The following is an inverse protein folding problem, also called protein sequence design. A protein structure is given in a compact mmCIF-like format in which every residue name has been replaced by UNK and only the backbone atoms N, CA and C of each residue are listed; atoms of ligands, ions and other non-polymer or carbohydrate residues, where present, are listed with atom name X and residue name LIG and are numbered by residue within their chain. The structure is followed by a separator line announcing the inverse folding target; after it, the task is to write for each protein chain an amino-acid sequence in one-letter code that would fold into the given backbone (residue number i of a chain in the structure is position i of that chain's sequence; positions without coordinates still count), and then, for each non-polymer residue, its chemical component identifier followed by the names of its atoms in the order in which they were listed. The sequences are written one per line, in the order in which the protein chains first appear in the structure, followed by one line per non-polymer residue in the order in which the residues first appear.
data_IF_369814318314
#
_entry.id   IF_369814318314
#
_cell.length_a   1.000
_cell.length_b   1.000
_cell.length_c   1.000
_cell.angle_alpha   90.00
_cell.angle_beta   90.00
_cell.angle_gamma   90.00
#
_symmetry.space_group_name_H-M   'P 1'
#
loop_
_entity.id
_entity.type
_entity.pdbx_description
1 polymer ?
#
# COMPACT_ATOMS: atom_id res chain seq x y z
N UNK A 1 25.32 -14.37 -13.69
CA UNK A 1 25.73 -13.19 -13.15
C UNK A 1 24.11 -12.69 -12.21
N UNK A 2 24.09 -12.69 -10.89
CA UNK A 2 22.58 -12.29 -10.12
C UNK A 2 23.09 -10.70 -9.92
N UNK A 3 22.44 -9.92 -9.73
CA UNK A 3 22.01 -8.77 -8.75
C UNK A 3 21.27 -8.57 -7.79
N UNK A 4 22.15 -8.22 -6.77
CA UNK A 4 21.42 -7.96 -5.39
C UNK A 4 21.11 -6.70 -5.29
N UNK A 5 19.40 -6.54 -5.09
CA UNK A 5 18.64 -5.48 -4.46
C UNK A 5 19.29 -5.17 -3.81
N UNK A 6 19.38 -3.68 -3.27
CA UNK A 6 19.83 -2.81 -2.01
C UNK A 6 18.62 -2.94 -0.63
N UNK A 7 17.47 -2.68 -1.32
CA UNK A 7 16.48 -2.84 -0.34
C UNK A 7 14.91 -3.36 -1.11
N UNK A 8 13.56 -3.36 -0.28
CA UNK A 8 12.66 -3.36 -1.13
C UNK A 8 11.88 -1.95 -1.69
N UNK A 9 11.61 -1.73 -2.62
CA UNK A 9 11.16 -0.45 -3.38
C UNK A 9 9.88 0.06 -2.90
N UNK A 10 9.04 -1.21 -2.94
CA UNK A 10 7.22 -0.96 -2.32
C UNK A 10 6.28 -2.39 -1.99
N UNK A 11 5.15 -2.22 -1.87
CA UNK A 11 4.38 -3.31 -1.92
C UNK A 11 3.30 -2.74 -2.97
N UNK A 12 2.48 -3.28 -3.44
CA UNK A 12 1.35 -3.39 -4.07
C UNK A 12 -0.11 -4.32 -3.46
N UNK A 13 -0.69 -3.62 -2.98
CA UNK A 13 -2.22 -4.94 -2.30
C UNK A 13 -3.16 -4.65 -3.02
N UNK A 14 -4.32 -5.22 -3.73
CA UNK A 14 -5.59 -4.80 -3.87
C UNK A 14 -6.40 -4.56 -2.99
N UNK A 15 -7.49 -3.69 -3.17
CA UNK A 15 -8.33 -3.28 -2.25
C UNK A 15 -9.92 -2.86 -3.19
N UNK A 16 -10.83 -3.14 -2.35
CA UNK A 16 -11.85 -3.14 -2.47
C UNK A 16 -12.55 -1.86 -3.58
N UNK A 17 -12.06 -0.20 -2.87
CA UNK A 17 -11.76 0.92 -3.35
C UNK A 17 -10.82 1.85 -2.70
N UNK A 18 -10.17 2.44 -3.72
CA UNK A 18 -9.18 2.77 -3.69
C UNK A 18 -8.67 4.06 -2.58
N UNK A 19 -10.10 4.70 -3.00
CA UNK A 19 -9.98 6.17 -2.43
C UNK A 19 -10.33 6.47 -1.09
N UNK A 20 -11.74 5.18 -0.38
CA UNK A 20 -11.56 4.94 1.22
C UNK A 20 -10.32 4.08 1.66
N UNK A 21 -9.38 3.57 1.07
CA UNK A 21 -8.04 3.03 1.56
C UNK A 21 -7.55 4.13 1.54
N UNK A 22 -6.96 4.53 0.53
CA UNK A 22 -6.14 5.94 0.25
C UNK A 22 -6.54 7.21 1.43
N UNK A 23 -7.74 7.71 1.91
CA UNK A 23 -8.27 8.16 3.00
C UNK A 23 -8.52 7.78 4.40
N UNK A 24 -8.28 6.52 4.37
CA UNK A 24 -7.79 6.03 6.12
C UNK A 24 -6.41 5.86 5.74
N UNK A 25 -5.12 5.48 5.22
CA UNK A 25 -4.14 5.81 5.28
C UNK A 25 -3.65 7.51 5.38
N UNK A 26 -3.82 7.97 4.51
CA UNK A 26 -3.53 9.99 4.70
C UNK A 26 -4.24 9.90 6.41
N UNK A 27 -5.49 9.90 6.52
CA UNK A 27 -5.72 9.93 8.11
C UNK A 27 -5.39 9.77 9.40
N UNK A 28 -4.91 8.11 9.28
CA UNK A 28 -4.94 7.58 10.41
C UNK A 28 -2.86 7.30 10.69
N UNK A 29 -2.31 7.28 9.75
CA UNK A 29 -1.11 7.51 9.54
C UNK A 29 -0.28 8.66 8.49
N UNK A 30 -1.11 9.59 8.15
CA UNK A 30 -0.41 10.48 7.91
C UNK A 30 0.29 10.44 6.38
N UNK A 31 0.51 9.06 5.68
CA UNK A 31 1.03 9.03 4.36
C UNK A 31 0.70 10.21 3.51
N UNK A 32 1.33 10.19 2.38
CA UNK A 32 1.69 11.25 1.54
C UNK A 32 0.96 10.68 0.04
N UNK A 33 -0.12 10.81 -0.61
CA UNK A 33 -0.44 10.38 -1.80
C UNK A 33 0.64 11.10 -3.02
N UNK A 34 0.88 10.69 -3.38
CA UNK A 34 1.64 11.05 -5.07
C UNK A 34 0.77 11.18 -5.84
N UNK A 35 -0.14 10.01 -6.54
CA UNK A 35 -0.64 9.75 -7.40
C UNK A 35 -2.35 9.04 -6.73
N UNK A 36 -3.22 9.58 -7.44
CA UNK A 36 -5.01 9.29 -7.30
C UNK A 36 -5.61 9.05 -8.25
N UNK A 37 -6.19 7.64 -9.02
CA UNK A 37 -6.86 7.89 -10.45
C UNK A 37 -8.16 7.17 -9.71
N UNK A 38 -9.74 7.72 -9.39
CA UNK A 38 -10.61 7.21 -8.99
C UNK A 38 -10.76 6.30 -9.89
N UNK A 39 -11.41 5.38 -8.84
CA UNK A 39 -11.84 3.52 -9.86
C UNK A 39 -10.28 2.76 -10.27
N UNK A 40 -9.06 3.06 -9.65
CA UNK A 40 -8.27 2.67 -10.27
C UNK A 40 -6.97 2.31 -9.19
N UNK A 41 -6.50 3.17 -8.22
CA UNK A 41 -5.41 3.16 -7.80
C UNK A 41 -4.62 4.63 -6.67
N UNK A 42 -4.11 3.97 -6.11
CA UNK A 42 -3.59 5.12 -5.37
C UNK A 42 -2.10 4.70 -4.91
N UNK A 43 -1.24 6.01 -4.87
CA UNK A 43 0.80 5.83 -4.27
C UNK A 43 0.87 6.64 -3.50
N UNK A 44 1.11 5.97 -2.55
CA UNK A 44 1.32 6.84 -1.02
C UNK A 44 2.59 6.00 -0.76
N UNK A 45 3.61 7.22 0.33
CA UNK A 45 4.59 7.58 0.84
C UNK A 45 4.44 7.81 2.35
N UNK A 46 5.35 7.19 3.30
CA UNK A 46 5.61 7.50 4.34
C UNK A 46 6.99 8.45 4.50
N UNK A 47 8.00 8.74 3.35
CA UNK A 47 8.90 9.26 2.88
C UNK A 47 8.66 9.80 1.48
N UNK A 48 8.51 11.42 1.65
CA UNK A 48 8.53 12.45 0.82
C UNK A 48 10.21 12.30 -0.21
N UNK A 49 11.16 11.52 0.23
CA UNK A 49 12.42 11.51 -0.88
C UNK A 49 11.55 9.97 -1.58
N UNK A 50 10.81 9.18 -1.38
CA UNK A 50 10.59 7.78 -2.04
C UNK A 50 9.48 8.10 -2.83
N UNK A 51 9.23 7.22 -3.81
CA UNK A 51 7.90 7.56 -5.04
C UNK A 51 6.85 7.08 -4.45
N UNK A 52 7.01 5.55 -3.97
CA UNK A 52 5.63 4.99 -2.68
C UNK A 52 6.23 4.10 -2.10
N UNK A 53 5.70 4.08 -1.01
CA UNK A 53 6.04 3.11 -0.14
C UNK A 53 4.82 1.82 -0.22
N UNK A 54 3.60 2.28 -0.51
CA UNK A 54 2.24 1.46 -0.83
C UNK A 54 1.71 1.68 -2.05
N UNK A 55 1.29 0.90 -2.97
CA UNK A 55 0.18 0.97 -4.25
C UNK A 55 -0.85 0.20 -3.82
N UNK A 56 -2.31 0.83 -3.80
CA UNK A 56 -3.25 0.11 -3.77
C UNK A 56 -4.15 0.39 -5.11
N UNK A 57 -4.52 -0.76 -5.56
CA UNK A 57 -5.25 -0.98 -6.80
C UNK A 57 -6.70 -1.65 -6.41
N UNK A 58 -7.17 -0.86 -7.16
CA UNK A 58 -8.67 -1.27 -7.44
C UNK A 58 -9.40 -2.24 -7.43
N UNK A 59 -9.90 -3.33 -6.88
CA UNK A 59 -10.67 -4.19 -7.70
C UNK A 59 -12.29 -4.39 -7.56
N UNK A 60 -12.84 -3.45 -7.51
CA UNK A 60 -14.28 -3.25 -6.91
C UNK A 60 -15.17 -3.45 -5.48
N UNK A 61 -16.12 -2.90 -5.15
CA UNK A 61 -16.88 -3.23 -3.91
C UNK A 61 -17.00 -4.56 -3.67
N UNK A 62 -17.36 -5.56 -4.40
CA UNK A 62 -17.79 -6.92 -4.33
C UNK A 62 -16.93 -7.37 -4.45
N UNK A 63 -15.50 -7.96 -4.61
CA UNK A 63 -14.14 -8.69 -4.54
C UNK A 63 -14.26 -9.29 -3.53
N UNK A 64 -13.74 -10.54 -3.21
CA UNK A 64 -13.50 -11.83 -2.48
C UNK A 64 -12.52 -11.06 -1.58
N UNK A 65 -12.89 -11.16 -0.29
CA UNK A 65 -11.80 -11.05 1.04
C UNK A 65 -10.80 -12.26 0.78
N UNK A 66 -9.69 -11.67 1.39
CA UNK A 66 -8.35 -13.30 1.57
C UNK A 66 -8.96 -14.72 1.80
N UNK A 67 -8.40 -15.33 1.65
CA UNK A 67 -8.90 -16.83 2.07
C UNK A 67 -7.36 -16.85 2.89
N UNK A 68 -7.77 -17.50 3.83
CA UNK A 68 -7.17 -18.27 4.79
C UNK A 68 -6.49 -19.34 4.35
N UNK A 69 -4.65 -19.45 4.78
CA UNK A 69 -3.49 -20.50 4.06
C UNK A 69 -3.70 -20.71 2.36
N UNK A 70 -4.10 -19.37 1.70
CA UNK A 70 -3.68 -19.49 0.20
C UNK A 70 -2.75 -18.21 0.10
N UNK A 71 -2.08 -18.71 -0.86
CA UNK A 71 -1.38 -17.63 -1.58
C UNK A 71 -1.02 -15.78 -1.48
N UNK A 72 -0.30 -15.09 -1.50
CA UNK A 72 -0.72 -13.71 -0.92
C UNK A 72 0.18 -12.99 -0.21
N UNK A 73 -0.57 -11.93 0.07
CA UNK A 73 0.24 -10.85 1.33
C UNK A 73 0.06 -11.74 2.65
N UNK A 74 1.13 -11.88 3.17
CA UNK A 74 0.64 -12.88 4.72
C UNK A 74 0.65 -11.27 5.72
N UNK A 75 1.43 -10.73 5.65
CA UNK A 75 1.96 -9.11 6.54
C UNK A 75 2.93 -8.28 5.62
N UNK A 76 2.67 -7.16 6.13
CA UNK A 76 3.41 -6.18 6.00
C UNK A 76 3.45 -5.55 7.13
N UNK A 77 4.33 -4.31 7.62
CA UNK A 77 4.89 -3.66 8.99
C UNK A 77 4.96 -2.27 8.74
N UNK A 78 4.78 -1.29 9.05
CA UNK A 78 5.29 -0.09 9.03
C UNK A 78 6.12 0.01 10.58
N UNK A 79 7.69 0.44 10.34
CA UNK A 79 8.53 0.54 11.17
C UNK A 79 8.02 2.12 11.40
N UNK A 80 7.81 2.49 13.00
CA UNK A 80 7.74 3.49 13.48
C UNK A 80 8.71 3.74 14.42
N UNK A 81 9.36 5.48 14.85
CA UNK A 81 10.34 5.53 15.47
C UNK A 81 10.27 5.75 16.89
N UNK A 82 8.66 5.68 17.94
CA UNK A 82 8.29 5.11 18.80
C UNK A 82 6.83 4.91 18.59
N UNK A 83 6.40 4.50 20.50
CA UNK A 83 5.13 3.93 20.13
C UNK A 83 4.23 4.95 21.35
N UNK A 84 4.89 6.20 21.25
CA UNK A 84 4.30 7.23 22.09
C UNK A 84 3.15 7.96 20.96
#
# INVERSE_FOLDING_TARGET
MGYKPRQLGHVNIFVRNAEKAKDWYEDLLGLHTYGFTPGRAAFMSADLGNSHDIALTEVGDDADGPRKGQVGLNHMAWYMESLD
#
